data_IF_199217685795
#
_entry.id   IF_199217685795
#
_cell.length_a   1.000
_cell.length_b   1.000
_cell.length_c   1.000
_cell.angle_alpha   90.00
_cell.angle_beta   90.00
_cell.angle_gamma   90.00
#
_symmetry.space_group_name_H-M   'P 1'
#
loop_
_entity.id
_entity.type
_entity.pdbx_description
1 polymer ?
#
# COMPACT_ATOMS: atom_id res chain seq x y z
N UNK A 1 -53.83 39.74 -15.41
CA UNK A 1 -52.91 38.76 -16.18
C UNK A 1 -51.90 38.87 -15.46
N UNK A 2 -51.53 38.09 -14.33
CA UNK A 2 -49.42 38.06 -14.47
C UNK A 2 -49.59 36.94 -13.34
N UNK A 3 -49.21 36.19 -14.16
CA UNK A 3 -48.78 34.19 -13.08
C UNK A 3 -47.35 34.68 -13.19
N UNK A 4 -46.77 34.79 -11.69
CA UNK A 4 -45.32 34.77 -11.15
C UNK A 4 -44.76 33.17 -11.49
N UNK A 5 -43.80 32.75 -11.83
CA UNK A 5 -43.41 31.08 -12.38
C UNK A 5 -42.62 31.31 -11.12
N UNK A 6 -42.41 31.46 -9.93
CA UNK A 6 -41.20 31.14 -9.30
C UNK A 6 -40.81 29.60 -9.96
N UNK A 7 -39.62 29.50 -10.57
CA UNK A 7 -38.96 28.41 -10.93
C UNK A 7 -37.86 27.93 -9.71
N UNK A 8 -38.36 27.03 -9.04
CA UNK A 8 -37.65 26.53 -8.00
C UNK A 8 -36.44 25.00 -8.36
N UNK A 9 -35.37 25.50 -8.85
CA UNK A 9 -34.60 25.06 -9.55
C UNK A 9 -33.92 23.71 -8.23
N UNK A 10 -34.09 22.94 -8.38
CA UNK A 10 -33.65 21.51 -7.15
C UNK A 10 -32.39 21.03 -7.96
N UNK A 11 -31.13 21.49 -7.11
CA UNK A 11 -29.84 21.29 -7.68
C UNK A 11 -29.54 20.13 -6.88
N UNK A 12 -30.13 18.52 -7.69
CA UNK A 12 -29.35 17.29 -6.85
C UNK A 12 -27.50 17.55 -6.91
N UNK A 13 -27.50 17.51 -5.52
CA UNK A 13 -25.89 17.35 -5.59
C UNK A 13 -25.94 15.62 -5.65
N UNK A 14 -25.05 15.03 -6.87
CA UNK A 14 -24.31 14.15 -6.56
C UNK A 14 -22.86 14.02 -6.25
N UNK A 15 -22.82 13.54 -4.58
CA UNK A 15 -22.49 13.03 -3.90
C UNK A 15 -20.86 11.68 -4.68
N UNK A 16 -20.30 12.20 -5.66
CA UNK A 16 -18.97 12.13 -5.91
C UNK A 16 -18.45 11.05 -5.10
N UNK A 17 -19.09 9.60 -4.99
CA UNK A 17 -17.84 8.41 -4.51
C UNK A 17 -16.25 8.65 -4.69
N UNK A 18 -15.37 9.44 -4.30
CA UNK A 18 -13.88 9.13 -4.45
C UNK A 18 -13.56 7.76 -4.49
N UNK A 19 -14.04 7.02 -5.64
CA UNK A 19 -13.38 5.56 -6.16
C UNK A 19 -11.63 5.90 -6.36
N UNK A 20 -11.31 5.82 -4.81
CA UNK A 20 -9.40 5.71 -4.90
C UNK A 20 -9.19 4.96 -5.83
N UNK A 21 -8.40 5.31 -7.15
CA UNK A 21 -8.05 4.17 -7.88
C UNK A 21 -6.38 3.52 -7.55
N UNK A 22 -6.09 2.28 -7.54
CA UNK A 22 -4.99 2.03 -7.09
C UNK A 22 -4.38 1.84 -8.54
N UNK A 23 -2.89 2.65 -8.29
CA UNK A 23 -1.78 2.66 -8.78
C UNK A 23 -0.61 2.18 -9.16
N UNK A 24 -0.22 1.27 -10.61
CA UNK A 24 1.12 0.43 -11.04
C UNK A 24 1.97 1.47 -10.26
N UNK A 25 3.03 1.16 -9.41
CA UNK A 25 4.31 1.47 -8.84
C UNK A 25 5.01 0.66 -9.17
N UNK A 26 6.45 1.38 -9.71
CA UNK A 26 7.89 0.29 -9.98
C UNK A 26 8.16 -0.12 -8.41
N UNK A 27 8.55 -0.96 -8.19
CA UNK A 27 9.67 -1.84 -7.29
C UNK A 27 10.89 -1.89 -7.49
N UNK A 28 11.62 -1.52 -6.51
CA UNK A 28 13.10 -1.66 -6.42
C UNK A 28 13.58 -3.66 -5.38
N UNK A 29 14.05 -4.63 -6.02
CA UNK A 29 14.14 -5.67 -5.53
C UNK A 29 15.28 -5.06 -3.88
N UNK A 30 15.40 -5.74 -2.95
CA UNK A 30 16.10 -5.51 -1.99
C UNK A 30 17.10 -5.71 -2.14
N UNK A 31 17.72 -6.79 -2.17
CA UNK A 31 18.77 -7.42 -2.80
C UNK A 31 19.65 -7.65 -3.95
N UNK A 32 18.58 -7.84 -4.78
CA UNK A 32 18.73 -8.89 -5.85
C UNK A 32 17.67 -8.96 -6.93
N UNK A 33 17.81 -9.27 -7.68
CA UNK A 33 16.44 -9.11 -8.93
C UNK A 33 15.85 -10.47 -8.79
N UNK A 34 16.10 -12.04 -8.08
CA UNK A 34 15.65 -12.93 -7.70
C UNK A 34 14.28 -12.38 -6.53
N UNK A 35 14.37 -11.63 -5.72
CA UNK A 35 13.73 -10.91 -4.54
C UNK A 35 12.50 -10.26 -5.49
N UNK A 36 12.58 -10.39 -6.67
CA UNK A 36 11.42 -9.97 -7.08
C UNK A 36 10.60 -10.80 -8.38
N UNK A 37 11.49 -11.39 -8.34
CA UNK A 37 11.16 -12.30 -10.06
C UNK A 37 9.36 -13.03 -9.82
N UNK A 38 9.18 -13.20 -8.70
CA UNK A 38 7.87 -13.70 -8.39
C UNK A 38 6.75 -12.48 -8.34
N UNK A 39 7.32 -11.32 -7.73
CA UNK A 39 6.19 -10.62 -8.42
C UNK A 39 5.91 -9.71 -9.30
N UNK A 40 4.45 -9.81 -10.03
CA UNK A 40 3.73 -9.34 -11.24
C UNK A 40 3.74 -7.79 -10.80
N UNK A 41 3.22 -7.27 -9.75
CA UNK A 41 2.63 -5.97 -9.79
C UNK A 41 2.43 -5.66 -8.46
N UNK A 42 2.82 -4.29 -8.03
CA UNK A 42 2.86 -3.54 -6.51
C UNK A 42 1.79 -2.25 -7.26
N UNK A 43 0.46 -2.44 -6.43
CA UNK A 43 -0.43 -1.32 -6.49
C UNK A 43 -0.83 -0.19 -5.37
N UNK A 44 -0.82 1.20 -5.43
CA UNK A 44 -1.46 1.53 -4.44
C UNK A 44 -2.04 2.90 -4.91
N UNK A 45 -3.16 3.03 -3.57
CA UNK A 45 -4.31 4.49 -3.60
C UNK A 45 -3.08 5.71 -3.49
N UNK A 46 -1.64 5.65 -3.11
CA UNK A 46 -1.48 7.39 -2.69
C UNK A 46 -0.04 6.88 -3.13
N UNK A 47 -0.25 7.12 -4.52
CA UNK A 47 1.24 7.28 -5.23
C UNK A 47 1.12 7.74 -6.94
N UNK A 48 1.32 8.98 -7.05
CA UNK A 48 1.21 10.01 -8.23
C UNK A 48 2.53 10.10 -9.23
N UNK A 49 3.71 9.26 -8.46
CA UNK A 49 4.99 9.47 -8.81
C UNK A 49 5.97 9.11 -7.49
N UNK A 50 7.21 8.58 -8.28
CA UNK A 50 8.12 8.23 -6.95
C UNK A 50 8.98 9.57 -6.71
N UNK A 51 9.24 9.82 -5.59
CA UNK A 51 8.98 9.11 -4.84
C UNK A 51 7.28 9.22 -4.41
N UNK A 52 6.88 7.95 -3.76
CA UNK A 52 5.38 7.95 -3.44
C UNK A 52 5.18 9.41 -2.04
N UNK A 53 4.53 10.10 -2.44
CA UNK A 53 4.05 10.87 -1.27
C UNK A 53 2.89 10.54 -0.50
N UNK A 54 2.98 10.45 0.64
CA UNK A 54 1.87 9.72 1.76
C UNK A 54 1.65 10.16 2.92
N UNK A 55 0.55 10.83 2.88
CA UNK A 55 0.19 11.90 4.14
C UNK A 55 0.15 10.37 5.03
N UNK A 56 1.41 10.75 6.56
CA UNK A 56 1.21 9.98 8.05
C UNK A 56 0.16 9.63 8.14
N UNK A 57 -1.29 10.77 8.62
CA UNK A 57 -2.47 9.94 8.92
C UNK A 57 -3.48 9.42 7.89
N UNK A 58 -3.00 8.90 6.65
CA UNK A 58 -4.30 8.13 5.82
C UNK A 58 -3.42 6.65 6.37
N UNK A 59 -4.28 5.99 5.27
CA UNK A 59 -4.44 4.87 5.49
C UNK A 59 -4.37 3.57 4.13
N UNK A 60 -3.17 3.74 3.32
CA UNK A 60 -2.73 3.52 1.74
C UNK A 60 -3.75 2.35 1.98
N UNK A 61 -4.66 1.92 0.86
CA UNK A 61 -4.76 0.32 0.28
C UNK A 61 -3.50 0.31 -0.81
N UNK A 62 -3.52 -1.24 -0.81
CA UNK A 62 -2.02 -1.52 -2.27
C UNK A 62 -2.59 -2.75 -2.15
N UNK A 63 -1.85 -3.45 -3.47
CA UNK A 63 -2.42 -4.69 -4.00
C UNK A 63 -1.37 -5.42 -4.54
N UNK A 64 -0.71 -6.75 -3.87
CA UNK A 64 0.50 -7.14 -4.74
C UNK A 64 0.19 -8.03 -4.74
N UNK A 65 0.32 -8.33 -6.60
CA UNK A 65 -0.12 -9.67 -7.16
C UNK A 65 1.54 -10.28 -7.71
N UNK A 66 1.54 -11.30 -7.11
CA UNK A 66 2.83 -12.65 -6.99
C UNK A 66 1.85 -13.79 -7.26
N UNK A 67 3.03 -14.61 -7.52
CA UNK A 67 3.24 -16.13 -8.14
C UNK A 67 3.65 -16.65 -7.08
N UNK A 68 2.96 -17.38 -6.41
CA UNK A 68 3.27 -18.29 -5.39
C UNK A 68 4.67 -19.54 -5.40
N UNK A 69 5.59 -19.30 -5.02
CA UNK A 69 6.82 -19.87 -5.76
C UNK A 69 6.64 -21.94 -5.17
N UNK A 70 5.82 -21.49 -4.46
CA UNK A 70 5.60 -23.24 -3.97
C UNK A 70 4.56 -23.37 -3.47
N UNK A 71 3.73 -24.71 -2.26
CA UNK A 71 2.51 -24.83 -1.98
C UNK A 71 3.13 -23.66 -0.37
N UNK A 72 1.96 -23.60 -0.10
CA UNK A 72 2.24 -23.43 1.69
C UNK A 72 0.66 -22.80 1.81
N UNK A 73 0.60 -23.16 3.33
CA UNK A 73 -0.53 -23.05 4.08
C UNK A 73 -0.74 -21.58 4.43
N UNK A 74 0.55 -21.20 4.90
CA UNK A 74 0.93 -19.95 5.36
C UNK A 74 1.21 -18.68 3.99
N UNK A 75 0.79 -17.49 4.39
CA UNK A 75 2.10 -16.33 4.17
C UNK A 75 1.82 -15.64 4.98
N UNK A 76 2.77 -15.16 4.95
CA UNK A 76 3.48 -13.52 5.99
C UNK A 76 4.01 -12.63 5.06
N UNK A 77 3.05 -11.53 5.30
CA UNK A 77 3.35 -9.91 4.53
C UNK A 77 3.95 -9.22 5.67
N UNK A 78 5.30 -8.97 5.93
CA UNK A 78 5.47 -7.95 6.61
C UNK A 78 6.19 -6.32 5.74
N UNK A 79 5.63 -5.23 6.56
CA UNK A 79 6.12 -3.89 5.55
C UNK A 79 6.85 -3.52 6.62
N UNK A 80 8.27 -2.74 6.39
CA UNK A 80 9.58 -1.99 7.06
C UNK A 80 9.01 -0.58 6.38
N UNK A 81 9.13 0.05 7.72
CA UNK A 81 9.83 1.51 7.20
C UNK A 81 11.26 1.93 7.77
N UNK A 82 11.46 2.59 7.03
CA UNK A 82 12.67 3.72 7.18
C UNK A 82 12.46 4.76 7.01
N UNK A 83 12.17 5.44 8.40
CA UNK A 83 11.73 6.88 8.48
C UNK A 83 13.02 8.13 8.03
N UNK A 84 14.41 7.69 8.72
CA UNK A 84 15.44 8.39 8.10
C UNK A 84 16.62 7.35 7.97
N UNK A 85 17.44 7.98 7.58
CA UNK A 85 18.57 7.20 6.78
C UNK A 85 19.62 6.22 7.81
N UNK A 86 19.35 7.01 9.19
CA UNK A 86 20.19 6.34 10.21
C UNK A 86 19.08 5.33 11.31
N UNK A 87 17.95 5.42 10.67
CA UNK A 87 16.82 4.65 11.32
C UNK A 87 17.18 2.83 10.91
N UNK A 88 16.68 1.88 11.59
CA UNK A 88 16.49 0.59 11.88
C UNK A 88 15.25 0.09 10.76
N UNK A 89 15.59 -0.57 10.43
CA UNK A 89 13.78 -1.02 9.54
C UNK A 89 13.09 -1.79 10.39
N UNK A 90 11.84 -0.83 11.23
CA UNK A 90 10.49 -1.03 12.01
C UNK A 90 9.78 -1.70 11.00
N UNK A 91 8.83 -2.83 11.68
CA UNK A 91 7.62 -3.52 11.09
C UNK A 91 6.87 -2.78 11.59
N UNK A 92 5.74 -2.26 10.45
CA UNK A 92 4.52 -1.43 10.92
C UNK A 92 3.92 -2.10 11.74
N UNK A 93 3.76 -1.30 13.18
CA UNK A 93 2.89 -2.22 14.34
C UNK A 93 1.36 -1.82 13.74
N UNK A 94 0.57 -2.73 14.52
CA UNK A 94 -0.46 -3.12 13.92
C UNK A 94 -0.98 -3.35 12.68
N UNK A 95 -0.07 -3.99 11.40
CA UNK A 95 -0.28 -4.56 10.19
C UNK A 95 -0.22 -5.58 10.34
N UNK A 96 -1.35 -6.56 9.87
CA UNK A 96 -1.89 -7.87 10.21
C UNK A 96 -0.81 -8.51 8.92
N UNK A 97 -0.21 -9.43 9.70
CA UNK A 97 0.85 -10.33 8.73
C UNK A 97 0.44 -11.21 7.87
N UNK A 98 -0.47 -12.15 8.43
CA UNK A 98 -1.22 -13.10 8.07
C UNK A 98 -2.18 -12.84 6.73
N UNK A 99 -1.36 -13.50 5.59
CA UNK A 99 -2.21 -12.37 4.25
C UNK A 99 -3.51 -13.49 3.82
N UNK A 100 -3.01 -15.04 4.44
CA UNK A 100 -4.23 -15.73 4.24
C UNK A 100 -5.63 -15.35 4.92
N UNK A 101 -5.27 -14.87 6.16
CA UNK A 101 -6.63 -14.61 7.05
C UNK A 101 -6.96 -13.07 6.65
N UNK A 102 -5.93 -12.23 6.31
CA UNK A 102 -6.53 -10.77 6.68
C UNK A 102 -6.22 -10.06 4.88
N UNK A 103 -5.57 -10.82 3.93
CA UNK A 103 -5.48 -10.03 2.55
C UNK A 103 -5.81 -10.62 1.56
N UNK A 104 -7.30 -11.35 2.14
CA UNK A 104 -8.19 -11.67 0.79
C UNK A 104 -7.66 -12.66 -0.02
N UNK A 105 -6.44 -13.63 0.28
CA UNK A 105 -5.96 -14.62 0.09
C UNK A 105 -7.26 -15.99 0.87
N UNK A 106 -6.59 -17.00 -0.22
CA UNK A 106 -7.22 -18.13 -0.06
C UNK A 106 -6.64 -19.26 0.03
N UNK A 107 -5.87 -19.89 1.20
CA UNK A 107 -4.55 -20.69 1.32
C UNK A 107 -5.48 -22.40 1.72
N UNK A 108 -4.71 -23.16 1.48
CA UNK A 108 -3.46 -23.31 0.99
C UNK A 108 -3.14 -22.26 -0.61
N UNK A 109 -1.82 -21.69 -0.58
CA UNK A 109 -1.49 -21.41 -1.88
C UNK A 109 -0.97 -22.61 -3.00
N UNK A 110 -1.00 -22.66 -4.17
CA UNK A 110 -0.55 -23.77 -4.86
C UNK A 110 0.26 -22.96 -5.28
N UNK A 111 1.43 -24.08 -5.75
CA UNK A 111 2.61 -23.39 -6.31
C UNK A 111 2.32 -23.29 -7.87
N UNK A 112 3.00 -22.00 -8.13
CA UNK A 112 2.83 -21.33 -9.98
C UNK A 112 1.38 -20.80 -10.69
N UNK A 113 0.53 -20.83 -9.04
CA UNK A 113 -0.39 -19.83 -9.47
C UNK A 113 -0.49 -18.48 -8.73
N UNK A 114 -1.06 -17.40 -9.30
CA UNK A 114 -0.99 -16.43 -9.25
C UNK A 114 -2.23 -15.73 -8.37
N UNK A 115 -1.87 -14.86 -7.49
CA UNK A 115 -2.29 -14.45 -6.01
C UNK A 115 -2.40 -12.52 -5.98
N UNK A 116 -3.44 -12.18 -5.78
CA UNK A 116 -3.06 -10.92 -5.47
C UNK A 116 -3.36 -10.62 -3.78
N UNK A 117 -2.78 -10.29 -2.76
CA UNK A 117 -3.05 -9.61 -1.54
C UNK A 117 -3.23 -8.64 -1.33
N UNK A 118 -4.41 -7.94 -1.00
CA UNK A 118 -5.19 -6.92 -0.69
C UNK A 118 -4.92 -6.11 1.02
N UNK A 119 -4.32 -5.58 0.86
CA UNK A 119 -4.47 -4.96 2.56
C UNK A 119 -4.19 -2.94 2.52
N UNK A 120 -4.27 -2.95 3.92
CA UNK A 120 -3.96 -1.10 4.00
C UNK A 120 -3.25 -0.79 5.28
N UNK A 121 -2.44 0.05 5.46
CA UNK A 121 -1.15 0.14 6.45
C UNK A 121 -1.08 1.51 6.49
N UNK A 122 -1.27 2.32 7.99
CA UNK A 122 -1.49 3.38 8.36
C UNK A 122 0.09 3.41 9.25
N UNK A 123 0.98 4.62 8.66
CA UNK A 123 1.90 4.56 9.69
C UNK A 123 1.71 5.23 11.15
N UNK A 124 1.86 4.94 12.13
CA UNK A 124 1.68 5.35 13.14
C UNK A 124 2.18 6.18 13.67
N UNK A 125 1.33 7.37 14.16
CA UNK A 125 1.72 8.64 14.52
C UNK A 125 3.01 8.97 15.29
N UNK A 126 3.45 8.07 16.39
CA UNK A 126 4.55 7.58 17.09
C UNK A 126 5.72 7.24 16.91
N UNK A 127 5.69 6.84 15.36
CA UNK A 127 6.62 6.17 14.33
C UNK A 127 7.11 6.92 14.24
N UNK A 128 6.90 8.71 14.14
CA UNK A 128 7.45 9.83 12.79
C UNK A 128 7.40 10.88 13.94
N UNK A 129 8.83 11.51 13.95
CA UNK A 129 8.94 12.60 13.73
C UNK A 129 8.16 13.43 13.37
N UNK A 130 7.16 14.20 13.61
CA UNK A 130 6.12 15.56 12.74
C UNK A 130 6.69 16.50 12.39
N UNK A 131 7.55 16.73 13.37
CA UNK A 131 8.57 18.03 12.87
C UNK A 131 9.55 17.94 11.90
N UNK A 132 10.36 17.01 11.62
CA UNK A 132 11.07 16.61 10.42
C UNK A 132 10.47 16.21 9.07
N UNK A 133 8.92 16.12 9.18
CA UNK A 133 8.14 16.64 8.10
C UNK A 133 8.33 17.40 7.45
N UNK A 134 8.44 17.37 5.77
CA UNK A 134 8.44 16.28 4.84
C UNK A 134 9.74 15.58 5.11
N UNK A 135 9.84 13.97 5.38
CA UNK A 135 10.57 13.05 5.45
C UNK A 135 10.89 12.42 4.47
N UNK A 136 12.06 11.90 3.46
CA UNK A 136 11.91 10.64 2.74
C UNK A 136 11.79 9.73 4.08
N UNK A 137 11.41 8.41 2.97
CA UNK A 137 11.33 7.41 3.39
C UNK A 137 11.58 6.17 2.73
N UNK A 138 11.79 4.87 3.16
CA UNK A 138 11.73 3.64 2.27
C UNK A 138 10.78 2.67 3.13
N UNK A 139 10.01 2.26 2.65
CA UNK A 139 9.05 1.11 2.53
C UNK A 139 9.37 -0.19 2.02
N UNK A 140 9.53 -1.12 3.35
CA UNK A 140 10.03 -2.49 2.32
C UNK A 140 9.11 -3.31 2.60
N UNK A 141 8.49 -4.20 1.22
CA UNK A 141 7.71 -5.36 1.48
C UNK A 141 8.31 -6.73 1.44
N UNK A 142 8.49 -7.41 2.28
CA UNK A 142 8.91 -8.69 2.44
C UNK A 142 7.25 -9.58 2.62
N UNK A 143 7.65 -10.68 1.64
CA UNK A 143 6.66 -12.11 1.85
C UNK A 143 7.25 -13.19 2.18
N UNK A 144 6.61 -13.96 3.27
CA UNK A 144 7.37 -15.21 3.95
C UNK A 144 6.49 -16.66 3.79
N UNK A 145 6.55 -17.40 3.23
CA UNK A 145 5.65 -18.48 3.51
C UNK A 145 6.25 -19.47 4.49
N UNK A 146 6.21 -20.82 4.10
CA UNK A 146 6.29 -21.87 4.84
C UNK A 146 8.10 -22.46 4.36
N UNK A 147 8.49 -22.37 3.33
CA UNK A 147 9.62 -22.23 2.96
C UNK A 147 10.94 -21.40 2.59
N UNK A 148 10.44 -19.82 3.52
CA UNK A 148 11.14 -18.71 3.42
C UNK A 148 10.50 -17.72 2.82
N UNK A 149 11.35 -16.75 2.36
CA UNK A 149 11.01 -15.67 1.57
C UNK A 149 10.69 -15.95 0.33
N UNK A 150 9.58 -15.51 -0.47
CA UNK A 150 9.11 -15.68 -1.84
C UNK A 150 9.16 -14.02 -2.41
N UNK A 151 8.97 -12.94 -2.08
CA UNK A 151 9.40 -11.58 -2.47
C UNK A 151 9.86 -10.50 -1.69
N UNK A 152 10.68 -10.01 -1.79
CA UNK A 152 11.42 -8.73 -1.02
C UNK A 152 11.18 -7.62 -2.15
N UNK A 153 11.05 -6.10 -1.36
CA UNK A 153 10.72 -5.15 -2.67
C UNK A 153 10.56 -4.14 -2.01
N UNK A 154 11.20 -2.89 -2.07
CA UNK A 154 11.17 -1.92 -1.91
C UNK A 154 10.55 -0.70 -2.46
N UNK A 155 9.99 0.76 -2.04
CA UNK A 155 9.55 1.61 -2.70
C UNK A 155 9.95 2.99 -2.34
N UNK A 156 10.62 4.10 -2.66
CA UNK A 156 10.97 5.15 -1.95
C UNK A 156 9.49 5.66 -2.14
N UNK A 157 9.64 6.40 -0.74
CA UNK A 157 8.39 7.28 -0.25
C UNK A 157 8.58 8.16 0.53
N UNK A 158 7.61 9.35 0.45
CA UNK A 158 8.23 10.73 0.84
C UNK A 158 7.19 10.91 2.14
N UNK A 159 7.02 10.97 3.68
CA UNK A 159 5.93 11.08 4.18
C UNK A 159 5.75 12.35 4.49
N UNK A 160 4.48 13.14 4.74
CA UNK A 160 4.07 14.32 4.80
C UNK A 160 2.80 14.79 5.81
N UNK A 161 2.70 15.93 6.52
CA UNK A 161 1.54 15.98 6.71
C UNK A 161 0.28 16.84 6.46
N UNK A 162 1.09 17.03 4.44
CA UNK A 162 -0.53 17.44 4.14
C UNK A 162 -1.11 16.59 3.14
N UNK A 163 -2.26 16.77 2.50
CA UNK A 163 -2.66 15.85 1.78
C UNK A 163 -1.62 16.48 0.00
N UNK A 164 -1.59 15.21 -0.41
CA UNK A 164 -1.01 15.97 -1.72
C UNK A 164 -1.98 16.39 -2.81
N UNK A 165 -1.60 17.83 -2.92
CA UNK A 165 -2.59 18.52 -3.73
C UNK A 165 -2.83 17.69 -5.46
N UNK A 166 -3.62 17.11 -5.57
CA UNK A 166 -4.35 16.77 -6.45
C UNK A 166 -4.35 17.60 -7.98
#
# INVERSE_FOLDING_TARGET
>A
MFVSHVLVSLTFVLATAECSTLRKVQVQPCNSAEDVVHVKEFRTDECDGLPCTVPFWKRPKFEIDFVAKRASDVLRVAIKGRFFHDDPLTDAPSFETDACNYMGLTCPLTAGKEYTAKSSVQVPWWAIDQKALPTPAEAVFTGTDAGGEIFCFKIPAQLTSKEPIG
#
